data_IF_834295109826
#
_entry.id   IF_834295109826
#
_cell.length_a   1.000
_cell.length_b   1.000
_cell.length_c   1.000
_cell.angle_alpha   90.00
_cell.angle_beta   90.00
_cell.angle_gamma   90.00
#
_symmetry.space_group_name_H-M   'P 1'
#
loop_
_entity.id
_entity.type
_entity.pdbx_description
1 polymer ?
#
# COMPACT_ATOMS: atom_id res chain seq x y z
N UNK A 1 -45.74 -18.67 35.71
CA UNK A 1 -44.16 -18.41 36.40
C UNK A 1 -43.83 -18.10 37.38
N UNK A 2 -43.00 -18.25 38.10
CA UNK A 2 -43.32 -17.65 39.29
C UNK A 2 -42.76 -16.49 39.68
N UNK A 3 -42.80 -15.15 39.99
CA UNK A 3 -41.92 -14.13 40.35
C UNK A 3 -41.04 -14.01 40.68
N UNK A 4 -40.33 -13.79 40.16
CA UNK A 4 -38.78 -13.83 40.82
C UNK A 4 -38.61 -12.34 41.98
N UNK A 5 -39.43 -11.25 41.61
CA UNK A 5 -39.46 -10.09 42.38
C UNK A 5 -40.98 -9.61 42.57
N UNK A 6 -41.06 -8.48 43.50
CA UNK A 6 -42.53 -8.00 44.18
C UNK A 6 -42.47 -6.70 43.69
N UNK A 7 -43.59 -5.45 43.32
CA UNK A 7 -43.46 -4.09 43.08
C UNK A 7 -44.74 -3.82 44.32
N UNK A 8 -43.89 -2.61 45.15
CA UNK A 8 -44.02 -1.87 46.26
C UNK A 8 -44.31 -0.11 45.78
N UNK A 9 -45.66 -0.27 45.54
CA UNK A 9 -46.03 0.92 45.06
C UNK A 9 -45.87 2.16 46.41
N UNK A 10 -45.67 2.04 47.59
CA UNK A 10 -45.56 2.78 48.87
C UNK A 10 -44.22 3.27 48.83
N UNK A 11 -43.79 1.97 48.57
CA UNK A 11 -41.92 2.61 48.75
C UNK A 11 -41.41 2.90 47.86
N UNK A 12 -42.22 2.70 46.52
CA UNK A 12 -41.00 2.39 45.09
C UNK A 12 -39.95 1.50 44.94
N UNK A 13 -40.26 0.43 45.60
CA UNK A 13 -39.32 -0.47 45.88
C UNK A 13 -39.46 -1.90 44.99
N UNK A 14 -38.65 -2.37 44.04
CA UNK A 14 -38.71 -3.89 43.40
C UNK A 14 -38.10 -4.84 44.65
N UNK A 15 -38.47 -5.82 45.06
CA UNK A 15 -37.83 -6.54 45.87
C UNK A 15 -37.93 -7.96 45.04
N UNK A 16 -36.37 -8.23 45.64
CA UNK A 16 -36.26 -9.60 44.62
C UNK A 16 -36.50 -10.44 45.88
N UNK A 17 -37.50 -11.39 45.52
CA UNK A 17 -38.33 -12.24 46.23
C UNK A 17 -37.83 -14.11 45.90
N UNK A 18 -37.04 -14.18 45.10
CA UNK A 18 -36.26 -15.52 44.51
C UNK A 18 -35.44 -15.95 46.03
N UNK A 19 -35.96 -16.54 46.61
CA UNK A 19 -34.55 -17.25 47.88
C UNK A 19 -33.61 -17.95 46.56
N UNK A 20 -32.17 -17.30 47.45
CA UNK A 20 -30.92 -17.99 46.58
C UNK A 20 -30.57 -19.35 46.99
N UNK A 21 -30.66 -19.83 45.29
CA UNK A 21 -30.24 -21.50 45.12
C UNK A 21 -28.59 -21.68 44.89
N UNK A 22 -28.47 -22.72 45.87
CA UNK A 22 -26.95 -22.67 45.82
C UNK A 22 -26.53 -23.72 44.45
N UNK A 23 -25.71 -22.93 43.71
CA UNK A 23 -24.83 -23.46 42.54
C UNK A 23 -23.60 -23.70 42.05
N UNK A 24 -22.85 -24.54 41.86
CA UNK A 24 -21.22 -24.18 42.13
C UNK A 24 -20.74 -23.79 43.32
N UNK A 25 -20.93 -24.16 44.59
CA UNK A 25 -20.75 -23.91 45.74
C UNK A 25 -20.55 -22.56 46.17
N UNK A 26 -21.55 -21.74 45.66
CA UNK A 26 -21.87 -20.60 45.89
C UNK A 26 -23.56 -20.02 45.80
N UNK A 27 -24.06 -19.47 46.59
CA UNK A 27 -25.55 -19.09 46.58
C UNK A 27 -25.53 -18.04 45.46
N UNK A 28 -26.75 -17.90 44.42
CA UNK A 28 -27.11 -17.54 43.55
C UNK A 28 -28.71 -16.84 43.31
N UNK A 29 -28.55 -15.63 42.92
CA UNK A 29 -30.29 -15.76 42.35
C UNK A 29 -29.79 -14.60 41.10
N UNK A 30 -30.39 -15.16 39.53
CA UNK A 30 -30.32 -15.25 38.39
C UNK A 30 -31.48 -13.89 38.19
N UNK A 31 -31.31 -12.93 37.78
CA UNK A 31 -32.64 -11.92 37.20
C UNK A 31 -32.43 -11.64 35.58
N UNK A 32 -33.03 -12.09 34.99
CA UNK A 32 -33.29 -11.78 33.74
C UNK A 32 -33.75 -10.24 33.68
N UNK A 33 -33.55 -9.21 33.06
CA UNK A 33 -34.47 -7.73 32.99
C UNK A 33 -35.54 -7.75 32.14
N UNK A 34 -35.40 -8.56 30.57
CA UNK A 34 -36.45 -8.48 29.95
C UNK A 34 -37.70 -9.03 30.59
N UNK A 35 -37.13 -10.14 30.87
CA UNK A 35 -38.19 -11.34 31.68
C UNK A 35 -38.94 -11.29 32.85
N UNK A 36 -37.98 -11.23 34.05
CA UNK A 36 -38.45 -11.35 35.07
C UNK A 36 -38.26 -9.50 35.49
N UNK A 37 -37.90 -8.70 35.01
CA UNK A 37 -38.41 -7.41 35.74
C UNK A 37 -39.31 -7.13 34.63
N UNK A 38 -39.12 -6.62 33.41
CA UNK A 38 -39.87 -5.96 32.24
C UNK A 38 -41.27 -6.57 31.81
N UNK A 39 -41.10 -8.07 31.96
CA UNK A 39 -42.41 -8.78 30.95
C UNK A 39 -43.48 -9.23 31.60
N UNK A 40 -42.62 -9.89 32.94
CA UNK A 40 -43.18 -10.78 34.09
C UNK A 40 -44.10 -9.26 34.87
N UNK A 41 -43.47 -8.07 35.16
CA UNK A 41 -43.24 -7.16 36.36
C UNK A 41 -44.65 -6.06 35.59
N UNK A 42 -44.43 -6.29 33.70
CA UNK A 42 -46.05 -5.84 33.46
C UNK A 42 -47.23 -6.32 33.85
N UNK A 43 -47.37 -7.72 33.79
CA UNK A 43 -48.27 -8.78 33.53
C UNK A 43 -48.66 -8.27 35.45
N UNK A 44 -47.77 -8.28 36.53
CA UNK A 44 -48.16 -7.83 37.96
C UNK A 44 -48.54 -6.50 37.81
N UNK A 45 -48.32 -5.92 37.13
CA UNK A 45 -48.60 -4.48 37.14
C UNK A 45 -50.37 -4.43 36.29
N UNK A 46 -50.67 -5.27 35.57
CA UNK A 46 -52.30 -5.22 35.07
C UNK A 46 -52.85 -6.02 36.32
N UNK A 47 -52.20 -7.43 36.41
CA UNK A 47 -52.94 -7.90 37.78
C UNK A 47 -53.53 -6.89 38.94
N UNK A 48 -52.39 -6.45 39.40
CA UNK A 48 -52.91 -5.67 40.70
C UNK A 48 -53.85 -3.98 40.46
N UNK A 49 -54.85 -4.06 41.47
CA UNK A 49 -55.69 -3.23 41.20
C UNK A 49 -54.88 -1.16 41.87
N UNK A 50 -53.77 -1.79 43.05
CA UNK A 50 -53.00 -0.23 43.27
C UNK A 50 -51.77 -0.29 42.08
N UNK A 51 -50.95 -1.15 41.60
CA UNK A 51 -49.81 -0.96 40.86
C UNK A 51 -50.58 -0.30 39.46
N UNK A 52 -51.66 -1.09 38.77
CA UNK A 52 -52.41 -0.21 37.70
C UNK A 52 -52.75 1.19 37.51
N UNK A 53 -52.81 1.82 38.86
CA UNK A 53 -53.02 3.08 38.96
C UNK A 53 -51.96 4.21 38.48
N UNK A 54 -50.77 3.57 38.62
CA UNK A 54 -49.23 4.16 38.77
C UNK A 54 -48.88 3.54 37.58
N UNK A 55 -47.84 4.68 36.93
CA UNK A 55 -46.99 4.45 35.69
C UNK A 55 -46.05 3.40 36.09
N UNK A 56 -46.05 2.22 34.96
CA UNK A 56 -45.13 1.34 34.99
C UNK A 56 -43.47 1.80 35.23
N UNK A 57 -42.71 1.68 36.03
CA UNK A 57 -41.32 2.07 36.32
C UNK A 57 -40.24 1.98 35.60
N UNK A 58 -40.48 0.71 34.48
CA UNK A 58 -39.10 0.76 33.75
C UNK A 58 -39.66 0.86 32.08
N UNK A 59 -38.66 1.73 31.86
CA UNK A 59 -38.81 1.47 30.23
C UNK A 59 -37.66 0.95 29.77
N UNK A 60 -38.26 0.77 28.55
CA UNK A 60 -37.25 -0.05 27.01
C UNK A 60 -37.26 0.52 25.79
N UNK A 61 -35.80 0.45 25.50
CA UNK A 61 -35.69 1.31 24.24
C UNK A 61 -35.13 0.21 23.45
N UNK A 62 -34.74 0.35 21.95
CA UNK A 62 -34.74 -1.01 21.24
C UNK A 62 -36.10 -2.49 21.05
N UNK A 63 -35.74 -3.37 20.85
CA UNK A 63 -36.03 -4.51 20.95
C UNK A 63 -37.11 -4.56 19.67
N UNK A 64 -37.15 -3.38 18.68
CA UNK A 64 -37.63 -3.56 17.52
C UNK A 64 -37.56 -5.29 16.66
N UNK A 65 -38.23 -5.87 15.76
CA UNK A 65 -38.46 -7.02 15.24
C UNK A 65 -37.45 -6.07 13.74
N UNK A 66 -36.37 -7.14 13.96
CA UNK A 66 -35.77 -6.75 12.30
C UNK A 66 -36.25 -7.90 11.67
N UNK A 67 -36.46 -7.67 10.44
CA UNK A 67 -36.94 -8.58 8.75
C UNK A 67 -36.11 -9.64 9.31
N UNK A 68 -36.30 -11.20 9.38
CA UNK A 68 -35.18 -11.94 9.35
C UNK A 68 -34.63 -12.77 10.80
N UNK A 69 -35.65 -12.67 11.70
CA UNK A 69 -35.54 -13.00 12.82
C UNK A 69 -34.54 -12.66 13.84
N UNK A 70 -33.98 -11.49 13.49
CA UNK A 70 -32.90 -10.42 14.32
C UNK A 70 -33.73 -9.62 15.11
N UNK A 71 -33.31 -9.41 16.07
CA UNK A 71 -33.72 -8.64 17.39
C UNK A 71 -32.71 -7.70 17.89
N UNK A 72 -33.37 -6.53 17.50
CA UNK A 72 -32.41 -5.29 18.04
C UNK A 72 -32.10 -5.64 18.96
N UNK A 73 -30.65 -5.41 20.11
CA UNK A 73 -30.51 -5.49 21.60
C UNK A 73 -31.56 -4.18 22.57
N UNK A 74 -32.27 -5.16 23.48
CA UNK A 74 -32.79 -4.32 24.08
C UNK A 74 -32.27 -3.80 25.77
N UNK A 75 -32.76 -2.22 25.76
CA UNK A 75 -31.84 -1.52 26.71
C UNK A 75 -33.13 -1.32 27.73
N UNK A 76 -32.95 -1.45 29.04
CA UNK A 76 -34.33 -1.20 29.95
C UNK A 76 -33.57 -0.11 31.11
N UNK A 77 -34.03 0.87 30.90
CA UNK A 77 -34.64 2.17 32.30
C UNK A 77 -35.09 2.37 33.12
N UNK A 78 -34.88 2.29 34.37
CA UNK A 78 -35.93 2.12 35.57
C UNK A 78 -35.99 3.95 36.10
N UNK A 79 -36.85 4.26 36.70
CA UNK A 79 -37.43 5.47 36.70
C UNK A 79 -36.33 5.89 38.51
N UNK A 80 -35.79 7.21 38.30
CA UNK A 80 -35.26 7.73 39.49
C UNK A 80 -36.05 7.45 40.80
N UNK A 81 -36.80 7.25 40.72
CA UNK A 81 -37.72 7.08 42.24
C UNK A 81 -37.88 5.74 42.27
N UNK A 82 -37.50 4.70 41.44
CA UNK A 82 -37.64 3.27 42.16
C UNK A 82 -36.31 2.50 42.00
N UNK A 83 -36.09 1.87 43.13
CA UNK A 83 -35.04 0.88 42.98
C UNK A 83 -35.36 -0.74 43.58
N UNK A 84 -34.40 -1.55 42.79
CA UNK A 84 -33.92 -3.00 43.51
C UNK A 84 -33.59 -3.18 45.05
N UNK A 85 -34.22 -3.95 45.66
CA UNK A 85 -33.89 -4.19 46.91
C UNK A 85 -33.61 -5.92 46.66
N UNK A 86 -31.87 -5.91 46.70
CA UNK A 86 -31.78 -7.46 46.88
C UNK A 86 -32.39 -8.09 47.80
N UNK A 87 -32.30 -9.71 47.86
CA UNK A 87 -32.82 -10.65 48.68
C UNK A 87 -31.87 -10.42 49.94
N UNK A 88 -32.42 -10.59 51.54
CA UNK A 88 -32.25 -10.38 52.61
C UNK A 88 -31.14 -11.64 52.82
N UNK A 89 -30.11 -11.75 52.17
CA UNK A 89 -29.34 -13.10 52.72
C UNK A 89 -28.05 -12.69 51.74
N UNK A 90 -26.83 -13.06 52.49
CA UNK A 90 -25.53 -13.27 51.70
C UNK A 90 -25.29 -14.06 50.45
N UNK A 91 -25.40 -13.36 49.37
CA UNK A 91 -25.32 -14.30 48.04
C UNK A 91 -24.71 -13.10 46.91
N UNK A 92 -24.90 -13.94 45.48
CA UNK A 92 -24.10 -13.71 44.28
C UNK A 92 -25.60 -12.94 43.66
N UNK A 93 -25.74 -11.78 43.11
CA UNK A 93 -26.87 -11.59 41.93
C UNK A 93 -26.18 -11.44 40.97
N UNK A 94 -26.92 -11.79 40.14
CA UNK A 94 -26.50 -11.64 38.76
C UNK A 94 -27.61 -11.37 38.06
N UNK A 95 -27.40 -10.13 37.14
CA UNK A 95 -28.36 -9.34 36.39
C UNK A 95 -28.27 -9.55 35.16
N UNK A 96 -29.30 -10.19 34.10
CA UNK A 96 -28.98 -10.69 32.73
C UNK A 96 -29.41 -9.37 31.90
N UNK A 97 -29.00 -8.40 31.28
CA UNK A 97 -29.73 -7.86 30.18
C UNK A 97 -29.04 -6.42 30.72
N UNK A 98 -29.38 -5.14 29.68
CA UNK A 98 -28.93 -3.58 29.64
C UNK A 98 -29.81 -2.90 30.59
N UNK A 99 -29.39 -2.74 31.93
CA UNK A 99 -30.11 -2.13 32.98
C UNK A 99 -29.76 -1.10 33.81
N UNK A 100 -30.09 0.12 33.63
CA UNK A 100 -30.01 1.44 34.20
C UNK A 100 -30.68 2.32 34.66
N UNK A 101 -30.20 2.81 35.68
CA UNK A 101 -31.36 4.05 36.30
C UNK A 101 -31.11 5.35 35.97
N UNK A 102 -32.52 5.92 35.43
CA UNK A 102 -32.58 7.16 34.59
C UNK A 102 -32.18 8.53 35.01
N UNK A 103 -31.51 8.60 36.23
CA UNK A 103 -30.48 9.47 36.97
C UNK A 103 -29.03 9.27 36.55
N UNK A 104 -28.96 8.32 36.17
CA UNK A 104 -27.53 7.74 36.40
C UNK A 104 -26.75 7.14 37.53
N UNK A 105 -27.56 7.03 38.63
CA UNK A 105 -27.22 6.60 39.99
C UNK A 105 -27.22 4.99 39.89
N UNK A 106 -27.22 4.13 40.90
CA UNK A 106 -26.98 2.82 41.05
C UNK A 106 -28.25 2.16 41.08
N UNK A 107 -29.04 1.35 40.19
CA UNK A 107 -30.49 0.97 40.04
C UNK A 107 -31.04 0.22 41.63
N UNK A 108 -29.90 -0.45 42.01
CA UNK A 108 -29.75 -1.65 43.38
C UNK A 108 -29.70 -0.66 44.70
N UNK A 109 -30.24 -1.07 45.67
CA UNK A 109 -30.62 -0.50 47.14
C UNK A 109 -29.99 -1.56 47.80
N UNK A 110 -29.38 -1.03 49.08
CA UNK A 110 -28.53 -1.41 49.71
C UNK A 110 -29.37 -2.52 50.92
N UNK A 111 -29.06 -3.66 51.01
CA UNK A 111 -30.38 -4.21 52.38
C UNK A 111 -29.90 -4.00 53.43
N UNK A 112 -31.29 -3.91 53.99
CA UNK A 112 -31.82 -4.01 55.41
C UNK A 112 -31.00 -4.28 56.74
N UNK A 113 -30.45 -5.69 56.50
CA UNK A 113 -29.94 -6.02 57.50
C UNK A 113 -28.07 -6.15 56.64
N UNK A 114 -27.28 -6.65 57.75
CA UNK A 114 -25.80 -7.27 57.81
C UNK A 114 -25.73 -8.09 56.95
N UNK A 115 -25.39 -8.46 55.43
CA UNK A 115 -24.97 -9.27 54.39
C UNK A 115 -24.50 -8.64 53.21
N UNK A 116 -23.55 -9.56 52.87
CA UNK A 116 -22.52 -10.07 51.54
C UNK A 116 -23.28 -9.85 50.50
N UNK A 117 -23.51 -9.32 49.98
CA UNK A 117 -23.80 -8.88 47.71
C UNK A 117 -22.75 -8.78 47.25
N UNK A 118 -22.54 -9.92 46.24
CA UNK A 118 -21.77 -9.53 45.37
C UNK A 118 -22.82 -9.37 43.72
N UNK A 119 -22.93 -8.60 43.53
CA UNK A 119 -23.65 -7.71 42.31
C UNK A 119 -22.83 -8.01 40.81
N UNK A 120 -23.33 -9.23 39.54
CA UNK A 120 -22.80 -8.99 38.83
C UNK A 120 -23.53 -8.62 38.07
N UNK A 121 -23.48 -7.66 36.91
CA UNK A 121 -24.59 -7.08 35.76
C UNK A 121 -23.40 -7.36 34.49
N UNK A 122 -24.62 -8.04 33.40
CA UNK A 122 -23.26 -8.26 32.08
C UNK A 122 -24.14 -7.44 31.28
N UNK A 123 -24.01 -6.46 31.02
CA UNK A 123 -24.42 -5.77 29.89
C UNK A 123 -23.35 -6.03 28.22
N UNK A 124 -24.33 -5.85 27.37
CA UNK A 124 -23.89 -6.07 25.96
C UNK A 124 -23.61 -4.82 25.38
N UNK A 125 -22.52 -5.54 24.76
CA UNK A 125 -21.17 -4.86 24.07
C UNK A 125 -21.54 -3.96 22.49
N UNK A 126 -23.28 -3.30 22.61
CA UNK A 126 -23.40 -3.11 21.23
C UNK A 126 -22.28 -1.81 20.44
N UNK A 127 -20.73 -1.60 21.44
CA UNK A 127 -19.69 -0.66 21.18
C UNK A 127 -18.31 -1.36 20.86
N UNK A 128 -18.36 -2.79 20.78
CA UNK A 128 -17.26 -3.40 20.08
C UNK A 128 -16.96 -3.50 18.38
N UNK A 129 -18.21 -2.87 17.54
CA UNK A 129 -18.03 -2.48 16.29
C UNK A 129 -17.04 -1.40 15.45
N UNK A 130 -16.21 -1.02 16.83
CA UNK A 130 -15.54 0.17 16.36
C UNK A 130 -14.01 -0.62 16.76
N UNK A 131 -13.32 -1.72 17.31
CA UNK A 131 -12.54 -2.39 17.23
C UNK A 131 -12.07 -3.25 15.82
N UNK A 132 -13.18 -3.83 15.13
CA UNK A 132 -13.08 -4.61 14.09
C UNK A 132 -12.22 -3.45 12.87
N UNK A 133 -13.05 -2.12 12.87
CA UNK A 133 -12.95 -1.56 12.32
C UNK A 133 -11.57 -0.90 12.12
N UNK A 134 -10.59 -0.44 12.97
CA UNK A 134 -9.86 -0.01 13.42
C UNK A 134 -8.65 -0.37 11.97
N UNK A 135 -8.57 -1.64 12.28
CA UNK A 135 -7.35 -2.78 11.65
C UNK A 135 -7.55 -2.10 9.83
N UNK A 136 -8.85 -2.22 9.62
CA UNK A 136 -8.93 -2.06 8.49
C UNK A 136 -8.79 -0.26 7.83
N UNK A 137 -8.86 0.61 8.84
CA UNK A 137 -8.38 1.81 8.81
C UNK A 137 -7.39 2.31 8.38
N UNK A 138 -6.51 1.49 9.29
CA UNK A 138 -5.08 2.06 9.38
C UNK A 138 -4.71 1.02 8.42
N UNK A 139 -4.83 0.13 7.78
CA UNK A 139 -4.58 -0.39 6.10
C UNK A 139 -4.80 0.43 5.59
N UNK A 140 -6.03 1.04 5.26
CA UNK A 140 -6.45 1.74 4.26
C UNK A 140 -5.04 3.19 4.56
N UNK A 141 -4.84 3.35 5.50
CA UNK A 141 -3.93 4.82 5.63
C UNK A 141 -2.96 4.42 4.79
N UNK A 142 -1.74 3.29 4.82
CA UNK A 142 -0.80 2.96 4.22
C UNK A 142 -1.05 3.65 2.45
N UNK A 143 -2.39 3.40 1.81
CA UNK A 143 -2.79 3.82 0.46
C UNK A 143 -1.62 2.77 -0.68
N UNK A 144 -1.80 1.49 0.14
CA UNK A 144 -1.52 0.31 -0.74
C UNK A 144 0.62 0.41 -0.71
N UNK A 145 0.98 1.03 -0.37
CA UNK A 145 2.27 0.89 -0.19
C UNK A 145 3.10 1.53 1.74
N UNK A 146 3.57 1.33 1.41
CA UNK A 146 5.03 2.05 2.39
C UNK A 146 5.49 3.67 2.54
N UNK A 147 5.30 4.59 3.00
CA UNK A 147 5.64 5.42 2.90
C UNK A 147 7.51 5.74 3.73
N UNK A 148 8.47 5.82 3.06
CA UNK A 148 9.88 6.34 3.43
C UNK A 148 10.30 7.21 3.36
N UNK A 149 11.07 7.80 4.03
CA UNK A 149 11.67 9.33 4.16
C UNK A 149 12.93 8.90 5.28
N UNK A 150 14.35 8.62 4.77
CA UNK A 150 15.31 8.30 5.65
C UNK A 150 15.80 9.62 6.62
N UNK A 151 15.39 10.58 6.14
CA UNK A 151 15.66 11.72 7.02
C UNK A 151 14.95 11.86 8.20
N UNK A 152 13.78 11.53 8.24
CA UNK A 152 12.64 11.46 9.14
C UNK A 152 13.54 11.22 10.46
N UNK A 153 12.49 11.08 11.49
CA UNK A 153 12.75 10.56 12.67
C UNK A 153 12.31 9.42 13.50
N UNK A 154 10.93 8.66 12.23
CA UNK A 154 10.04 7.98 12.88
C UNK A 154 10.73 6.11 12.53
N UNK A 155 11.18 5.48 13.76
CA UNK A 155 11.31 4.23 13.23
C UNK A 155 10.69 3.39 13.97
N UNK A 156 10.91 1.58 13.58
CA UNK A 156 9.73 0.84 13.83
C UNK A 156 8.64 0.18 13.18
N UNK A 157 8.37 -0.80 13.70
CA UNK A 157 7.14 -1.23 12.53
C UNK A 157 5.89 -1.06 13.12
N UNK A 158 5.05 -0.11 14.05
CA UNK A 158 4.07 0.01 15.14
C UNK A 158 3.25 0.98 14.27
N UNK A 159 2.35 1.11 13.97
CA UNK A 159 1.34 2.06 13.17
C UNK A 159 1.53 3.27 14.10
N UNK A 160 1.79 4.66 13.46
CA UNK A 160 1.26 4.80 12.18
C UNK A 160 2.48 4.96 11.55
N UNK A 161 3.72 4.31 12.02
CA UNK A 161 5.13 4.48 11.09
C UNK A 161 5.09 3.63 9.41
N UNK A 162 5.27 4.84 8.69
CA UNK A 162 5.47 3.76 7.54
C UNK A 162 4.38 4.31 6.56
N UNK A 163 2.84 5.32 7.15
CA UNK A 163 2.37 5.38 6.33
C UNK A 163 2.53 6.89 5.83
N UNK A 164 2.09 8.00 4.62
CA UNK A 164 1.97 9.19 4.64
C UNK A 164 2.32 10.08 4.76
N UNK A 165 1.48 10.19 6.74
CA UNK A 165 1.50 10.79 7.67
C UNK A 165 2.74 10.62 8.64
N UNK A 166 3.46 9.65 8.44
CA UNK A 166 4.75 9.47 9.50
C UNK A 166 5.65 8.22 8.44
N UNK A 167 6.18 8.86 7.78
CA UNK A 167 7.15 8.03 6.65
C UNK A 167 8.08 7.45 8.03
N UNK A 168 8.61 5.98 7.51
CA UNK A 168 9.96 5.73 8.26
C UNK A 168 10.84 5.77 7.66
N UNK A 169 11.87 5.70 8.48
CA UNK A 169 13.40 6.54 7.89
C UNK A 169 14.46 5.20 8.28
N UNK A 170 13.70 4.31 7.95
CA UNK A 170 14.75 3.11 7.25
C UNK A 170 13.99 2.30 6.61
N UNK A 171 14.58 1.04 5.53
CA UNK A 171 14.28 0.19 4.59
C UNK A 171 13.94 -1.03 5.62
N UNK A 172 14.79 -0.87 6.52
CA UNK A 172 14.78 -2.33 7.28
C UNK A 172 13.02 -2.37 8.03
N UNK A 173 12.58 -1.62 8.52
CA UNK A 173 11.18 -1.06 9.18
C UNK A 173 10.13 -1.51 7.91
N UNK A 174 10.75 -0.61 6.53
CA UNK A 174 9.87 -0.27 5.91
C UNK A 174 9.25 -1.76 5.45
N UNK A 175 10.55 -2.79 4.89
CA UNK A 175 10.08 -3.88 4.36
C UNK A 175 9.39 -4.89 5.27
N UNK A 176 9.31 -4.73 6.63
CA UNK A 176 8.82 -5.37 7.68
C UNK A 176 7.23 -5.08 7.59
N UNK A 177 7.20 -3.74 7.82
CA UNK A 177 5.78 -3.42 7.42
C UNK A 177 5.21 -3.65 6.34
N UNK A 178 5.57 -3.49 4.30
CA UNK A 178 5.41 -4.38 3.63
C UNK A 178 4.92 -5.68 3.90
N UNK A 179 6.06 -6.14 3.91
CA UNK A 179 6.08 -8.02 4.24
C UNK A 179 4.49 -8.57 5.36
N UNK A 180 4.11 -7.82 6.50
CA UNK A 180 3.63 -8.14 7.68
C UNK A 180 1.89 -7.53 7.00
N UNK A 181 1.77 -6.52 6.09
CA UNK A 181 0.38 -6.32 5.95
C UNK A 181 0.09 -6.05 4.48
N UNK A 182 1.26 -7.23 3.53
CA UNK A 182 1.01 -7.31 2.79
C UNK A 182 0.93 -6.67 1.23
N UNK A 183 1.89 -5.50 1.23
CA UNK A 183 1.94 -4.58 0.52
C UNK A 183 3.66 -4.83 -0.38
N UNK A 184 3.56 -4.73 -1.52
CA UNK A 184 4.65 -4.46 -2.83
C UNK A 184 5.31 -3.55 -2.81
N UNK A 185 4.84 -2.39 -2.19
CA UNK A 185 5.22 -1.01 -3.14
C UNK A 185 5.99 -0.11 -1.88
N UNK A 186 7.10 0.73 -2.21
CA UNK A 186 7.59 1.66 -1.51
C UNK A 186 7.51 3.09 -1.91
N UNK A 187 6.88 3.96 -0.86
CA UNK A 187 6.87 4.97 -1.66
C UNK A 187 8.25 6.23 -1.21
N UNK A 188 8.87 6.88 -1.72
CA UNK A 188 10.13 7.56 -1.23
C UNK A 188 10.41 8.59 -1.55
N UNK A 189 10.33 9.11 -0.56
CA UNK A 189 10.33 10.83 -0.22
C UNK A 189 12.08 11.43 -0.15
N UNK A 190 12.45 12.29 -0.67
CA UNK A 190 13.78 12.48 -1.09
C UNK A 190 14.78 11.54 -1.39
N UNK A 191 16.02 11.03 -0.97
CA UNK A 191 16.80 10.10 -1.70
C UNK A 191 16.95 8.84 -0.86
N UNK A 192 17.02 7.46 -1.34
CA UNK A 192 17.08 6.37 -0.95
C UNK A 192 18.55 5.31 -1.76
N UNK A 193 19.19 4.82 -0.59
CA UNK A 193 20.38 3.46 -1.21
C UNK A 193 19.28 2.27 -0.55
N UNK A 194 19.73 1.50 -1.40
CA UNK A 194 19.26 -0.21 -1.69
C UNK A 194 20.68 -0.74 -1.61
N UNK A 195 20.61 -1.40 0.18
CA UNK A 195 21.84 -1.77 0.49
C UNK A 195 21.35 -3.33 -0.13
N UNK A 196 22.79 -4.08 0.36
CA UNK A 196 22.90 -5.27 0.58
C UNK A 196 21.88 -6.25 1.87
N UNK A 197 21.62 -5.70 2.69
CA UNK A 197 21.45 -5.92 4.19
C UNK A 197 19.45 -6.41 3.61
N UNK A 198 19.11 -5.82 3.22
CA UNK A 198 18.02 -6.49 2.79
C UNK A 198 17.55 -6.68 1.38
N UNK A 199 16.35 -8.17 1.44
CA UNK A 199 15.32 -8.55 -0.03
C UNK A 199 14.54 -7.81 -0.82
N UNK A 200 14.61 -6.72 -1.83
CA UNK A 200 13.60 -6.27 -2.32
C UNK A 200 13.48 -6.87 -3.69
N UNK A 201 13.55 -8.34 -3.68
CA UNK A 201 12.99 -9.19 -4.72
C UNK A 201 11.31 -8.70 -5.14
N UNK A 202 11.22 -9.06 -6.25
CA UNK A 202 9.79 -8.16 -6.92
C UNK A 202 8.82 -6.84 -5.97
N UNK A 203 9.91 -5.83 -5.80
CA UNK A 203 9.20 -4.86 -5.12
C UNK A 203 9.56 -3.94 -5.97
N UNK A 204 8.44 -2.84 -5.56
CA UNK A 204 8.11 -1.37 -6.19
C UNK A 204 8.40 -0.28 -5.65
N UNK A 205 9.16 0.28 -5.91
CA UNK A 205 9.39 1.86 -6.04
C UNK A 205 9.53 3.01 -6.52
N UNK A 206 8.65 3.94 -5.98
CA UNK A 206 8.13 5.21 -6.41
C UNK A 206 8.48 6.71 -6.07
N UNK A 207 9.23 7.37 -6.23
CA UNK A 207 9.72 8.58 -6.17
C UNK A 207 8.35 9.01 -6.21
N UNK A 208 9.13 10.69 -5.81
CA UNK A 208 8.25 11.84 -6.02
C UNK A 208 7.91 12.47 -7.18
N UNK A 209 9.30 12.06 -7.80
CA UNK A 209 9.51 12.98 -9.34
C UNK A 209 11.34 12.97 -9.67
N UNK A 210 11.20 13.02 -10.85
CA UNK A 210 12.81 12.47 -11.10
C UNK A 210 13.72 13.29 -10.65
N UNK A 211 13.31 14.51 -10.13
CA UNK A 211 14.35 15.43 -9.66
C UNK A 211 14.32 15.63 -8.05
N UNK A 212 13.52 14.88 -7.84
CA UNK A 212 13.21 15.03 -6.10
C UNK A 212 13.86 14.07 -5.44
N UNK A 213 13.74 13.06 -6.55
CA UNK A 213 13.65 11.64 -5.63
C UNK A 213 15.23 11.09 -6.64
N UNK A 214 16.08 10.40 -5.50
CA UNK A 214 16.92 9.79 -5.74
C UNK A 214 16.90 8.31 -5.28
N UNK A 215 17.01 6.87 -6.40
CA UNK A 215 17.34 5.62 -5.50
C UNK A 215 18.78 5.61 -6.22
N UNK A 216 19.77 5.15 -5.40
CA UNK A 216 20.69 4.38 -5.44
C UNK A 216 20.82 3.18 -5.80
N UNK A 217 21.33 1.85 -6.08
CA UNK A 217 21.27 0.42 -6.32
C UNK A 217 22.81 0.10 -6.10
N UNK A 218 23.06 0.01 -4.62
CA UNK A 218 24.16 -0.57 -4.63
C UNK A 218 24.60 -1.85 -5.31
N UNK A 219 26.09 -2.42 -5.65
CA UNK A 219 26.64 -3.59 -6.38
C UNK A 219 26.16 -4.60 -6.28
N UNK A 220 25.66 -5.07 -4.99
CA UNK A 220 25.55 -6.54 -3.82
C UNK A 220 24.01 -6.62 -3.18
N UNK A 221 22.64 -5.39 -4.22
CA UNK A 221 22.07 -4.96 -3.35
C UNK A 221 20.85 -6.46 -4.23
N UNK A 222 20.02 -6.66 -3.41
CA UNK A 222 19.07 -7.73 -4.15
C UNK A 222 17.85 -7.37 -4.82
N UNK A 223 17.67 -6.76 -6.13
CA UNK A 223 16.64 -6.26 -6.47
C UNK A 223 16.08 -7.03 -7.78
N UNK A 224 16.02 -8.56 -7.60
CA UNK A 224 15.91 -9.48 -8.58
C UNK A 224 13.66 -8.79 -8.79
N UNK A 225 13.81 -8.39 -10.10
CA UNK A 225 12.28 -8.16 -10.84
C UNK A 225 11.48 -7.09 -9.95
N UNK A 226 12.44 -6.25 -9.61
CA UNK A 226 12.25 -5.02 -9.06
C UNK A 226 11.76 -3.91 -9.96
N UNK A 227 11.19 -2.98 -9.97
CA UNK A 227 9.89 -2.09 -10.81
C UNK A 227 10.27 -0.81 -9.85
N UNK A 228 10.63 0.28 -10.84
CA UNK A 228 11.03 2.01 -10.55
C UNK A 228 10.30 2.67 -11.40
N UNK A 229 9.37 3.53 -10.53
CA UNK A 229 8.95 4.61 -11.41
C UNK A 229 9.31 6.42 -10.74
N UNK A 230 8.92 7.10 -11.40
CA UNK A 230 9.05 8.76 -11.14
C UNK A 230 10.16 9.14 -10.24
N UNK A 231 11.39 8.57 -10.37
CA UNK A 231 12.79 9.04 -10.12
C UNK A 231 13.56 8.64 -10.67
N UNK A 232 14.96 9.43 -10.15
CA UNK A 232 16.45 9.37 -10.64
C UNK A 232 16.62 8.03 -10.41
N UNK A 233 17.78 7.20 -11.24
CA UNK A 233 17.75 6.07 -10.87
C UNK A 233 19.37 6.01 -11.11
N UNK A 234 20.34 5.35 -10.12
CA UNK A 234 21.26 4.77 -10.67
C UNK A 234 22.11 3.44 -9.45
N UNK A 235 22.85 3.09 -10.05
CA UNK A 235 23.69 1.66 -9.61
C UNK A 235 23.79 0.38 -10.53
N UNK A 236 23.07 -0.39 -9.69
CA UNK A 236 23.47 -1.81 -10.04
C UNK A 236 22.49 -2.71 -10.13
N UNK A 237 21.39 -3.13 -11.55
CA UNK A 237 19.90 -4.03 -11.32
C UNK A 237 20.91 -5.84 -10.66
N UNK A 238 19.64 -6.27 -10.35
CA UNK A 238 19.95 -7.87 -10.25
C UNK A 238 18.99 -8.78 -11.08
N UNK A 239 18.46 -8.66 -12.59
CA UNK A 239 17.55 -8.98 -13.44
C UNK A 239 16.34 -8.58 -13.66
N UNK A 240 15.54 -8.74 -14.49
CA UNK A 240 14.80 -8.23 -15.23
C UNK A 240 14.12 -7.40 -14.48
N UNK A 241 14.68 -6.30 -14.30
CA UNK A 241 14.17 -5.00 -13.88
C UNK A 241 13.07 -4.19 -14.68
N UNK A 242 12.11 -3.35 -14.23
CA UNK A 242 11.22 -2.72 -14.93
C UNK A 242 11.60 -1.06 -14.79
N UNK A 243 11.93 -0.36 -15.46
CA UNK A 243 12.04 1.11 -15.12
C UNK A 243 11.02 1.88 -16.23
N UNK A 244 10.08 2.88 -15.30
CA UNK A 244 9.20 3.75 -16.24
C UNK A 244 9.46 5.12 -15.70
N UNK A 245 9.36 6.00 -16.67
CA UNK A 245 9.26 7.58 -16.02
C UNK A 245 10.63 8.15 -15.30
N UNK A 246 11.59 7.54 -15.26
CA UNK A 246 12.59 7.55 -14.65
C UNK A 246 13.93 8.33 -15.29
N UNK A 247 14.65 9.34 -14.07
CA UNK A 247 15.65 9.82 -14.97
C UNK A 247 16.78 8.89 -14.67
N UNK A 248 17.88 8.28 -15.99
CA UNK A 248 18.45 7.31 -15.14
C UNK A 248 20.28 7.90 -16.15
N UNK A 249 21.02 7.64 -14.72
CA UNK A 249 22.44 8.37 -14.51
C UNK A 249 23.38 7.41 -14.64
N UNK A 250 23.54 6.16 -14.16
CA UNK A 250 23.99 5.23 -14.66
C UNK A 250 24.06 4.11 -14.25
N UNK A 251 23.33 2.66 -15.30
CA UNK A 251 22.94 1.83 -14.27
C UNK A 251 23.43 0.58 -14.74
N UNK A 252 23.72 -0.50 -14.13
CA UNK A 252 24.57 -1.87 -14.69
C UNK A 252 23.10 -2.94 -14.59
N UNK A 253 23.81 -3.83 -15.29
CA UNK A 253 22.76 -4.80 -15.53
C UNK A 253 21.46 -4.34 -15.93
N UNK A 254 21.29 -3.90 -17.15
CA UNK A 254 19.88 -3.87 -17.64
C UNK A 254 19.34 -5.13 -18.74
N UNK A 255 18.63 -5.68 -17.99
CA UNK A 255 17.62 -6.71 -19.01
C UNK A 255 16.29 -6.35 -18.81
N UNK A 256 15.35 -6.81 -20.04
CA UNK A 256 13.96 -6.42 -19.49
C UNK A 256 13.76 -4.95 -20.65
N UNK A 257 12.61 -4.07 -19.67
CA UNK A 257 11.85 -3.10 -20.27
C UNK A 257 12.57 -1.74 -19.61
N UNK A 258 13.08 -0.76 -20.32
CA UNK A 258 12.96 0.69 -19.82
C UNK A 258 12.16 1.44 -20.74
N UNK A 259 11.22 2.31 -20.32
CA UNK A 259 10.07 2.84 -21.29
C UNK A 259 9.66 4.77 -19.99
N UNK A 260 9.39 5.21 -21.32
CA UNK A 260 9.33 6.76 -21.12
C UNK A 260 10.48 7.41 -20.07
N UNK A 261 11.56 6.77 -20.21
CA UNK A 261 12.73 7.45 -19.08
C UNK A 261 13.90 8.65 -20.43
N UNK A 262 14.25 9.14 -19.37
CA UNK A 262 15.53 10.41 -19.77
C UNK A 262 16.41 9.73 -19.37
N UNK A 263 17.67 9.21 -20.62
CA UNK A 263 18.76 9.10 -20.44
C UNK A 263 20.01 10.16 -20.62
N UNK A 264 20.58 10.18 -18.73
CA UNK A 264 21.27 11.75 -18.79
C UNK A 264 22.78 10.18 -18.90
N UNK A 265 24.24 12.05 -18.56
CA UNK A 265 25.15 11.48 -18.97
C UNK A 265 25.81 10.69 -18.29
N UNK A 266 26.01 9.08 -18.98
CA UNK A 266 26.80 8.25 -18.12
C UNK A 266 26.73 7.13 -19.21
N UNK A 267 26.74 5.35 -18.37
CA UNK A 267 27.30 4.31 -18.77
C UNK A 267 25.98 3.70 -18.11
N UNK A 268 25.23 3.41 -19.47
CA UNK A 268 24.15 2.32 -19.20
C UNK A 268 24.76 0.24 -19.43
N UNK A 269 25.09 -0.59 -18.51
CA UNK A 269 25.71 -1.57 -18.88
C UNK A 269 24.56 -2.34 -18.99
N UNK A 270 24.54 -3.64 -20.24
CA UNK A 270 23.88 -4.51 -20.51
C UNK A 270 23.86 -5.41 -19.35
N UNK A 271 22.70 -6.36 -19.34
CA UNK A 271 22.33 -7.31 -18.03
C UNK A 271 23.54 -8.59 -18.62
N UNK A 272 23.37 -9.22 -19.80
CA UNK A 272 23.81 -9.92 -20.99
C UNK A 272 22.58 -10.75 -20.64
N UNK A 273 22.89 -12.41 -21.45
CA UNK A 273 21.73 -12.95 -21.90
C UNK A 273 20.39 -13.17 -21.76
N UNK A 274 20.03 -11.58 -22.10
CA UNK A 274 18.18 -11.54 -22.48
C UNK A 274 18.52 -10.08 -23.46
N UNK A 275 17.50 -9.80 -24.09
CA UNK A 275 17.26 -8.45 -24.95
C UNK A 275 16.69 -7.49 -23.76
N UNK A 276 17.17 -6.32 -23.66
CA UNK A 276 16.78 -5.40 -23.77
C UNK A 276 15.99 -4.25 -24.41
N UNK A 277 14.98 -3.72 -23.96
CA UNK A 277 14.32 -2.89 -24.20
C UNK A 277 13.89 -1.63 -24.05
N UNK A 278 14.64 -0.56 -24.79
CA UNK A 278 14.21 1.03 -24.51
C UNK A 278 13.05 1.59 -25.31
N UNK A 279 12.39 1.66 -24.69
CA UNK A 279 10.85 2.23 -25.24
C UNK A 279 10.28 4.16 -24.98
N UNK A 280 10.32 4.45 -25.95
CA UNK A 280 9.79 6.19 -25.97
C UNK A 280 11.12 6.74 -25.05
N UNK A 281 12.09 6.51 -25.04
CA UNK A 281 13.30 7.00 -24.23
C UNK A 281 13.80 8.13 -24.91
N UNK A 282 14.39 9.44 -23.98
CA UNK A 282 15.45 10.21 -24.38
C UNK A 282 16.36 10.64 -24.13
N UNK A 283 17.31 11.39 -25.05
CA UNK A 283 18.57 11.52 -24.06
C UNK A 283 18.44 12.66 -23.68
N UNK A 284 18.66 12.81 -22.35
CA UNK A 284 18.95 13.84 -21.26
C UNK A 284 19.99 15.21 -21.57
N UNK A 285 21.16 14.94 -22.61
CA UNK A 285 22.21 15.51 -22.77
C UNK A 285 22.08 16.46 -23.52
N UNK A 286 22.26 17.90 -23.18
CA UNK A 286 22.36 18.91 -24.19
C UNK A 286 23.43 18.67 -25.54
N UNK A 287 23.34 20.03 -26.53
CA UNK A 287 24.03 19.96 -27.26
C UNK A 287 24.80 18.15 -28.17
N UNK A 288 26.37 18.26 -27.78
CA UNK A 288 26.70 16.97 -28.92
C UNK A 288 27.17 15.93 -28.27
N UNK A 289 27.14 15.94 -26.36
CA UNK A 289 26.84 14.44 -25.56
C UNK A 289 25.97 13.64 -25.73
N UNK A 290 26.24 12.82 -25.80
CA UNK A 290 25.37 11.44 -25.96
C UNK A 290 25.23 10.91 -24.14
N UNK A 291 24.25 10.00 -24.03
CA UNK A 291 24.18 8.88 -23.57
C UNK A 291 24.90 7.40 -24.02
N UNK A 292 25.55 6.21 -23.43
CA UNK A 292 26.10 5.83 -23.45
C UNK A 292 25.78 4.25 -23.49
N UNK A 293 25.44 3.12 -24.04
CA UNK A 293 25.30 2.06 -24.01
C UNK A 293 26.10 1.28 -24.55
N UNK A 294 26.65 0.43 -23.03
CA UNK A 294 27.11 -0.88 -22.78
C UNK A 294 27.01 -1.91 -23.44
N UNK A 295 27.28 -2.37 -24.16
CA UNK A 295 26.94 -3.79 -24.56
C UNK A 295 27.06 -4.72 -23.85
N UNK A 296 28.37 -4.75 -23.40
CA UNK A 296 28.94 -5.55 -22.11
C UNK A 296 29.39 -6.80 -22.90
N UNK A 297 29.67 -6.97 -24.27
CA UNK A 297 30.17 -7.78 -25.09
C UNK A 297 29.44 -8.58 -26.21
N UNK A 298 29.16 -10.34 -25.71
CA UNK A 298 28.27 -10.73 -26.24
C UNK A 298 26.93 -11.35 -25.29
N UNK A 299 25.85 -12.23 -25.54
CA UNK A 299 25.32 -12.68 -25.15
C UNK A 299 23.76 -11.59 -25.13
N UNK A 300 23.34 -10.34 -25.59
CA UNK A 300 22.48 -9.67 -25.51
C UNK A 300 22.09 -8.80 -26.61
N UNK A 301 20.72 -8.94 -27.17
CA UNK A 301 20.05 -7.65 -28.13
C UNK A 301 19.77 -6.61 -27.68
N UNK A 302 19.42 -5.80 -28.15
CA UNK A 302 19.34 -4.28 -27.87
C UNK A 302 18.13 -3.65 -28.97
N UNK A 303 17.21 -3.28 -28.37
CA UNK A 303 15.96 -2.40 -28.91
C UNK A 303 15.63 -1.44 -28.33
N UNK A 304 15.55 -0.41 -29.56
CA UNK A 304 15.70 0.80 -29.18
C UNK A 304 14.35 1.46 -30.36
N UNK A 305 13.08 1.95 -29.26
CA UNK A 305 12.37 2.11 -30.31
C UNK A 305 11.46 3.78 -29.89
N UNK A 306 11.52 4.50 -31.19
CA UNK A 306 10.92 5.73 -30.88
C UNK A 306 11.89 6.50 -29.83
N UNK A 307 13.04 6.30 -30.02
CA UNK A 307 14.16 7.21 -29.09
C UNK A 307 14.56 8.49 -30.02
N UNK A 308 14.91 9.67 -28.61
CA UNK A 308 14.88 10.82 -29.23
C UNK A 308 16.27 11.15 -28.60
N UNK A 309 17.12 11.63 -29.48
CA UNK A 309 18.80 12.49 -29.21
C UNK A 309 19.59 11.94 -29.29
N UNK A 310 20.91 11.97 -29.50
CA UNK A 310 21.93 11.00 -29.52
C UNK A 310 22.13 10.36 -28.77
N UNK A 311 22.61 8.89 -29.06
CA UNK A 311 23.11 7.65 -28.24
C UNK A 311 24.45 6.93 -29.06
N UNK A 312 25.50 6.55 -28.08
CA UNK A 312 26.68 5.70 -28.32
C UNK A 312 26.38 4.75 -28.01
N UNK A 313 26.89 3.75 -28.97
CA UNK A 313 27.08 2.47 -28.50
C UNK A 313 28.63 1.78 -28.45
N UNK A 314 28.81 1.06 -27.49
CA UNK A 314 30.49 0.38 -27.41
C UNK A 314 30.13 -1.11 -26.95
N UNK A 315 31.34 -1.61 -26.88
CA UNK A 315 31.83 -3.15 -26.58
C UNK A 315 30.51 -4.21 -26.91
N UNK A 316 30.74 -4.22 -28.05
CA UNK A 316 29.53 -5.60 -29.08
C UNK A 316 30.53 -6.20 -29.56
N UNK A 317 30.99 -7.40 -29.13
CA UNK A 317 31.59 -8.11 -29.51
C UNK A 317 30.54 -9.78 -30.00
N UNK A 318 29.63 -9.26 -29.84
CA UNK A 318 28.68 -10.66 -30.19
C UNK A 318 27.83 -10.77 -31.50
N UNK A 319 27.22 -12.19 -31.73
CA UNK A 319 26.82 -12.12 -33.01
C UNK A 319 25.15 -11.53 -32.83
N UNK A 320 24.48 -11.10 -31.63
CA UNK A 320 23.17 -11.01 -31.42
C UNK A 320 22.57 -9.25 -32.41
N UNK A 321 21.54 -9.29 -32.51
CA UNK A 321 20.94 -7.98 -32.74
C UNK A 321 20.72 -6.30 -32.14
N UNK A 322 21.09 -6.11 -32.97
CA UNK A 322 20.87 -4.49 -32.48
C UNK A 322 20.22 -3.82 -32.98
N UNK A 323 18.76 -2.75 -32.71
CA UNK A 323 17.52 -2.62 -33.80
C UNK A 323 17.35 -0.92 -33.13
N UNK A 324 17.47 0.23 -33.19
CA UNK A 324 17.41 0.88 -33.78
C UNK A 324 16.49 2.14 -33.97
N UNK A 325 15.40 2.19 -33.73
CA UNK A 325 14.32 3.15 -34.70
C UNK A 325 14.10 4.25 -33.66
N UNK A 326 15.11 5.22 -34.49
CA UNK A 326 15.06 6.69 -33.88
C UNK A 326 14.20 7.70 -34.42
N UNK A 327 13.52 8.78 -34.05
CA UNK A 327 12.90 9.67 -34.42
C UNK A 327 13.41 11.11 -34.45
N UNK A 328 14.36 10.68 -33.67
CA UNK A 328 15.26 12.36 -34.44
C UNK A 328 16.43 11.71 -33.13
N UNK A 329 17.92 12.21 -34.26
CA UNK A 329 19.49 12.37 -33.23
C UNK A 329 20.12 12.02 -33.97
N UNK A 330 21.23 11.28 -33.16
CA UNK A 330 22.35 10.76 -33.90
C UNK A 330 23.17 9.89 -33.40
N UNK A 331 23.15 8.06 -34.13
CA UNK A 331 24.38 7.25 -32.91
C UNK A 331 25.31 6.99 -33.07
N UNK A 332 26.18 6.89 -32.38
CA UNK A 332 27.54 6.72 -32.50
C UNK A 332 28.15 5.18 -32.51
N UNK A 333 28.86 4.76 -32.90
CA UNK A 333 29.17 3.91 -33.06
C UNK A 333 30.50 3.73 -32.74
N UNK A 334 31.45 2.94 -31.38
CA UNK A 334 32.19 3.23 -30.54
C UNK A 334 33.32 1.86 -31.47
N UNK A 335 34.49 2.26 -31.76
CA UNK A 335 35.27 1.30 -32.61
C UNK A 335 35.45 -0.21 -31.68
N UNK A 336 34.67 -0.15 -29.91
CA UNK A 336 34.47 -1.82 -29.65
C UNK A 336 33.40 -2.19 -29.79
N UNK A 337 32.66 -1.94 -31.05
CA UNK A 337 31.53 -2.55 -31.90
C UNK A 337 32.09 -3.56 -32.86
N UNK A 338 32.57 -4.58 -32.83
CA UNK A 338 33.24 -5.38 -33.87
C UNK A 338 32.13 -6.61 -34.37
N UNK A 339 31.22 -6.73 -34.15
CA UNK A 339 30.29 -8.21 -34.61
C UNK A 339 28.73 -7.97 -34.37
N UNK A 340 28.05 -8.68 -34.88
CA UNK A 340 26.81 -8.64 -35.24
C UNK A 340 26.32 -7.41 -36.10
N UNK A 341 24.92 -7.69 -36.36
CA UNK A 341 23.93 -7.27 -36.91
C UNK A 341 23.10 -5.94 -36.17
N UNK A 342 23.73 -4.37 -37.05
CA UNK A 342 23.18 -3.45 -36.68
C UNK A 342 21.96 -2.60 -37.22
N UNK A 343 21.10 -2.96 -37.17
CA UNK A 343 20.25 -1.80 -37.79
C UNK A 343 19.63 -0.87 -37.37
N UNK A 344 19.45 0.75 -38.08
CA UNK A 344 19.08 1.75 -37.60
C UNK A 344 17.98 2.48 -38.32
N UNK A 345 16.93 2.66 -37.92
CA UNK A 345 16.11 3.25 -38.76
C UNK A 345 15.44 4.46 -38.56
N UNK A 346 14.95 5.22 -39.42
CA UNK A 346 13.80 6.44 -38.72
C UNK A 346 15.06 7.57 -39.26
N UNK A 347 15.33 9.27 -38.64
CA UNK A 347 15.39 10.25 -38.91
C UNK A 347 17.04 10.73 -37.76
N UNK A 348 17.90 10.92 -38.53
CA UNK A 348 19.31 10.82 -37.97
C UNK A 348 20.31 10.60 -38.83
N UNK A 349 21.26 10.57 -38.05
CA UNK A 349 22.65 10.17 -38.83
C UNK A 349 23.23 8.73 -37.95
N UNK A 350 24.22 8.11 -38.67
CA UNK A 350 24.94 6.98 -38.05
C UNK A 350 26.18 7.32 -38.12
N UNK A 351 27.62 8.11 -37.54
CA UNK A 351 28.47 8.13 -37.09
C UNK A 351 29.54 7.16 -36.31
N UNK A 352 31.20 7.52 -36.77
CA UNK A 352 31.48 6.80 -35.39
C UNK A 352 32.39 7.93 -35.14
N UNK A 353 33.22 7.11 -33.90
CA UNK A 353 33.80 8.07 -32.80
C UNK A 353 34.51 9.31 -33.03
N UNK A 354 34.89 9.36 -34.43
CA UNK A 354 35.40 10.56 -34.99
C UNK A 354 34.51 11.69 -35.74
N UNK A 355 33.17 11.17 -35.66
CA UNK A 355 32.25 11.81 -36.42
C UNK A 355 32.34 11.64 -38.15
N UNK A 356 32.62 10.47 -38.69
CA UNK A 356 32.58 10.18 -39.95
C UNK A 356 31.75 9.25 -40.32
N UNK A 357 30.99 9.41 -41.08
CA UNK A 357 29.28 8.90 -41.50
C UNK A 357 29.72 6.96 -41.88
N UNK A 358 28.93 6.52 -41.00
CA UNK A 358 29.02 4.69 -41.40
C UNK A 358 27.82 4.63 -42.71
N UNK A 359 28.19 3.69 -43.43
CA UNK A 359 27.07 3.46 -44.46
C UNK A 359 26.87 2.20 -43.81
N UNK A 360 25.52 1.49 -44.96
CA UNK A 360 25.55 0.03 -45.15
C UNK A 360 26.50 -0.60 -45.34
N UNK A 361 26.53 -2.14 -44.90
CA UNK A 361 27.74 -2.93 -45.47
C UNK A 361 28.49 -3.24 -44.08
N UNK A 362 29.61 -3.93 -44.09
CA UNK A 362 30.42 -4.33 -42.62
C UNK A 362 31.59 -2.78 -42.52
N UNK A 363 31.15 -2.63 -41.24
CA UNK A 363 31.77 -1.91 -40.74
C UNK A 363 32.95 -2.32 -39.31
N UNK A 364 33.94 -2.23 -38.85
CA UNK A 364 34.91 -2.79 -37.97
C UNK A 364 34.31 -4.29 -37.65
N UNK A 365 33.85 -5.43 -38.70
CA UNK A 365 33.71 -6.63 -38.55
C UNK A 365 32.14 -6.54 -38.16
N UNK A 366 31.17 -5.37 -37.58
CA UNK A 366 29.97 -5.56 -37.53
C UNK A 366 29.05 -5.64 -38.75
N UNK A 367 28.06 -5.95 -39.26
CA UNK A 367 27.06 -5.92 -40.27
C UNK A 367 26.26 -4.50 -40.13
N UNK A 368 26.56 -3.28 -40.66
CA UNK A 368 25.11 -2.36 -40.61
C UNK A 368 24.39 -2.08 -41.85
N UNK A 369 22.98 -2.20 -41.29
CA UNK A 369 21.80 -1.70 -41.85
C UNK A 369 21.35 -0.53 -41.68
N UNK A 370 22.05 0.58 -42.53
CA UNK A 370 21.81 1.87 -41.81
C UNK A 370 20.63 2.01 -42.96
N UNK A 371 19.73 2.77 -42.49
CA UNK A 371 18.19 2.87 -43.10
C UNK A 371 17.87 4.51 -42.87
N UNK A 372 18.90 5.23 -41.86
CA UNK A 372 18.53 6.22 -41.37
C UNK A 372 18.68 7.53 -42.34
N UNK A 373 17.26 8.47 -42.41
CA UNK A 373 17.48 9.69 -43.13
C UNK A 373 17.99 11.07 -42.00
N UNK A 374 19.30 11.20 -43.04
CA UNK A 374 19.71 12.53 -43.15
C UNK A 374 18.57 13.77 -43.79
N UNK A 375 18.11 14.63 -43.30
CA UNK A 375 17.37 15.72 -43.90
C UNK A 375 18.81 16.55 -44.63
N UNK A 376 19.78 16.91 -43.98
CA UNK A 376 20.36 17.59 -44.45
C UNK A 376 21.31 16.92 -46.27
N UNK A 377 21.20 15.58 -45.83
CA UNK A 377 21.98 15.01 -46.98
C UNK A 377 20.93 14.59 -47.83
N UNK A 378 19.78 15.09 -47.42
CA UNK A 378 18.60 14.52 -48.63
C UNK A 378 18.88 15.80 -49.15
N UNK A 379 18.48 17.07 -48.60
CA UNK A 379 18.36 18.73 -48.94
C UNK A 379 19.85 18.66 -49.86
N UNK A 380 20.94 18.31 -49.54
CA UNK A 380 22.43 19.10 -50.14
C UNK A 380 22.36 18.08 -51.83
N UNK A 381 21.77 16.52 -51.95
CA UNK A 381 21.46 15.77 -52.84
C UNK A 381 20.66 16.18 -54.02
N UNK A 382 19.22 16.77 -52.88
CA UNK A 382 18.33 17.83 -54.02
C UNK A 382 19.15 19.02 -54.74
N UNK A 383 20.03 19.40 -53.78
CA UNK A 383 20.33 21.04 -54.24
C UNK A 383 21.37 20.60 -55.69
N UNK A 384 22.50 19.34 -55.05
CA UNK A 384 23.58 19.34 -56.19
C UNK A 384 22.81 18.55 -57.78
N UNK A 385 21.94 18.14 -57.55
CA UNK A 385 20.81 17.61 -58.23
C UNK A 385 19.97 19.01 -58.90
N UNK A 386 19.79 19.78 -58.83
CA UNK A 386 19.37 21.13 -58.98
C UNK A 386 20.40 22.69 -59.88
N UNK A 387 21.09 22.01 -59.41
CA UNK A 387 22.41 22.85 -59.88
C UNK A 387 23.15 22.13 -60.91
N UNK A 388 23.59 21.22 -60.91
CA UNK A 388 24.03 20.27 -62.32
C UNK A 388 25.29 19.65 -61.51
N UNK A 389 25.58 20.46 -60.50
CA UNK A 389 26.98 19.70 -59.63
C UNK A 389 27.29 18.63 -58.94
N UNK A 390 26.04 17.95 -59.32
CA UNK A 390 26.33 16.34 -59.33
C UNK A 390 27.39 15.65 -60.06
N UNK A 391 28.57 15.45 -60.03
CA UNK A 391 29.48 14.56 -60.06
C UNK A 391 29.49 13.65 -59.28
N UNK A 392 28.16 12.46 -60.20
CA UNK A 392 27.96 11.10 -59.55
C UNK A 392 29.52 10.34 -59.28
N UNK A 393 29.85 9.72 -58.12
CA UNK A 393 30.28 8.64 -57.83
C UNK A 393 30.00 7.09 -58.03
#
# INVERSE_FOLDING_TARGET
MGAKVTFDAVTRIIQVTQVPVLENGDWVIDIDVQIDLYSDGKEDWVADETLRKLQFPIRAVGGDPLPGSKVLGDTYFIRSDWKIAPYEASHRLRVNGNFYSEDGTSPFNTTLGSYNIFLEQTVSSLVDSTVAQLSEIEHGTYNGGVTVDLLEIYSGTDYPTGTSRQPVNNLTDAITICLERGFGTFYILGDATLDTAIDFTSMVFVGESQTKTKITIDPAAIVANAEFYDAEITGTLDGNAKIKGCEITSLNYINGFVEQCVLSPGIILLGGGAAAHFLDCWSGVPGLGTPVIDMGGSGQSLALRNYNGGISLRSKSGPESVSLDINSGTVILENTVTAGIIVARGVGKMVDENGEHIRSGTWNGATIVNELVNPQAVAEASRDLLLGTTSYP
#
